data_IF_975679546247
#
_entry.id   IF_975679546247
#
_cell.length_a   1.000
_cell.length_b   1.000
_cell.length_c   1.000
_cell.angle_alpha   90.00
_cell.angle_beta   90.00
_cell.angle_gamma   90.00
#
_symmetry.space_group_name_H-M   'P 1'
#
loop_
_entity.id
_entity.type
_entity.pdbx_description
1 polymer ?
#
# COMPACT_ATOMS: atom_id res chain seq x y z
N UNK A 1 -26.91 -3.77 51.16
CA UNK A 1 -26.14 -4.56 50.33
C UNK A 1 -27.04 -5.19 49.20
N UNK A 2 -28.74 -5.26 49.32
CA UNK A 2 -29.45 -5.29 48.30
C UNK A 2 -29.92 -4.52 47.10
N UNK A 3 -29.20 -3.23 47.18
CA UNK A 3 -29.05 -2.35 45.59
C UNK A 3 -27.77 -2.65 45.39
N UNK A 4 -27.13 -3.08 45.44
CA UNK A 4 -25.69 -3.19 44.65
C UNK A 4 -25.80 -4.75 43.81
N UNK A 5 -26.57 -5.67 44.60
CA UNK A 5 -27.13 -6.97 43.86
C UNK A 5 -27.71 -6.65 42.75
N UNK A 6 -28.98 -5.96 42.62
CA UNK A 6 -30.02 -5.30 41.61
C UNK A 6 -28.92 -4.95 40.29
N UNK A 7 -28.31 -3.77 40.66
CA UNK A 7 -27.06 -3.22 40.18
C UNK A 7 -26.34 -4.00 39.15
N UNK A 8 -25.58 -5.25 39.62
CA UNK A 8 -24.82 -5.63 38.49
C UNK A 8 -25.57 -6.52 37.99
N UNK A 9 -27.04 -7.37 38.44
CA UNK A 9 -27.77 -8.27 37.93
C UNK A 9 -28.20 -7.59 36.46
N UNK A 10 -28.53 -6.54 36.90
CA UNK A 10 -28.89 -5.22 35.31
C UNK A 10 -27.85 -4.81 34.61
N UNK A 11 -26.60 -5.15 34.83
CA UNK A 11 -25.81 -4.59 34.05
C UNK A 11 -25.18 -6.04 33.16
N UNK A 12 -25.39 -7.69 33.90
CA UNK A 12 -25.55 -8.80 33.22
C UNK A 12 -26.54 -8.77 32.01
N UNK A 13 -27.77 -8.63 32.46
CA UNK A 13 -29.12 -8.88 32.09
C UNK A 13 -28.56 -7.89 30.40
N UNK A 14 -28.65 -6.70 30.66
CA UNK A 14 -28.45 -5.83 29.68
C UNK A 14 -26.82 -5.29 28.59
N UNK A 15 -26.06 -6.53 28.93
CA UNK A 15 -24.70 -6.82 28.24
C UNK A 15 -24.91 -7.26 26.69
N UNK A 16 -24.10 -6.75 26.10
CA UNK A 16 -24.39 -7.01 24.15
C UNK A 16 -23.79 -8.70 24.36
N UNK A 17 -23.31 -9.04 25.30
CA UNK A 17 -22.42 -10.30 25.27
C UNK A 17 -23.72 -11.73 26.01
N UNK A 18 -23.96 -12.87 25.36
CA UNK A 18 -24.09 -14.09 26.49
C UNK A 18 -23.49 -14.31 27.68
N UNK A 19 -23.83 -14.52 28.96
CA UNK A 19 -23.54 -14.68 29.55
C UNK A 19 -24.17 -16.07 30.37
N UNK A 20 -23.13 -17.24 30.46
CA UNK A 20 -24.01 -18.52 31.12
C UNK A 20 -22.55 -18.77 32.19
N UNK A 21 -22.99 -19.79 33.09
CA UNK A 21 -22.99 -20.76 34.31
C UNK A 21 -22.78 -21.64 33.95
N UNK A 22 -21.67 -22.86 34.05
CA UNK A 22 -21.42 -24.10 33.72
C UNK A 22 -21.48 -24.63 34.81
N UNK A 23 -21.75 -25.79 35.00
CA UNK A 23 -21.07 -26.79 36.26
C UNK A 23 -19.32 -27.47 35.39
N UNK A 24 -19.09 -28.53 36.54
CA UNK A 24 -17.88 -29.48 36.11
C UNK A 24 -17.93 -30.38 34.80
N UNK A 25 -19.33 -30.49 34.60
CA UNK A 25 -20.13 -31.50 33.70
C UNK A 25 -20.42 -30.74 32.28
N UNK A 26 -20.82 -29.36 32.08
CA UNK A 26 -21.01 -28.46 31.18
C UNK A 26 -22.58 -28.34 31.32
N UNK A 27 -23.09 -29.01 32.39
CA UNK A 27 -24.52 -28.26 32.43
C UNK A 27 -24.11 -26.64 32.84
N UNK A 28 -25.49 -25.95 31.98
CA UNK A 28 -26.01 -24.73 32.05
C UNK A 28 -26.79 -24.12 33.64
N UNK A 29 -25.95 -23.80 34.29
CA UNK A 29 -26.79 -23.41 35.81
C UNK A 29 -27.50 -21.69 36.09
N UNK A 30 -27.10 -21.38 34.74
CA UNK A 30 -27.56 -19.70 34.29
C UNK A 30 -27.12 -19.32 33.52
N UNK A 31 -28.28 -18.68 32.77
CA UNK A 31 -28.29 -17.72 31.49
C UNK A 31 -28.78 -16.86 31.45
N UNK A 32 -27.44 -15.67 31.04
CA UNK A 32 -28.24 -14.28 30.87
C UNK A 32 -29.41 -13.51 29.94
N UNK A 33 -30.35 -12.90 29.98
CA UNK A 33 -31.28 -12.40 29.21
C UNK A 33 -30.91 -12.32 28.11
N UNK A 34 -29.38 -11.81 27.47
CA UNK A 34 -28.68 -11.77 26.36
C UNK A 34 -28.55 -12.97 25.55
N UNK A 35 -28.95 -14.32 26.30
CA UNK A 35 -29.10 -15.68 25.23
C UNK A 35 -30.27 -14.99 24.30
N UNK A 36 -31.26 -14.52 24.69
CA UNK A 36 -32.38 -14.27 23.71
C UNK A 36 -32.03 -13.60 22.42
N UNK A 37 -31.25 -12.98 22.10
CA UNK A 37 -30.81 -11.80 21.17
C UNK A 37 -29.47 -12.77 20.46
N UNK A 38 -28.97 -13.01 21.62
CA UNK A 38 -27.73 -14.05 20.45
C UNK A 38 -27.42 -15.38 20.51
N UNK A 39 -28.65 -16.60 20.65
CA UNK A 39 -28.64 -17.39 20.48
C UNK A 39 -30.30 -17.75 20.47
N UNK A 40 -31.33 -16.68 20.84
CA UNK A 40 -32.88 -16.82 20.32
C UNK A 40 -33.19 -18.09 21.25
N UNK A 41 -32.72 -18.01 22.56
CA UNK A 41 -33.50 -19.16 23.87
C UNK A 41 -33.10 -18.11 24.55
N UNK A 42 -34.61 -18.13 25.42
CA UNK A 42 -35.10 -17.52 26.49
C UNK A 42 -34.11 -18.49 27.73
N UNK A 43 -33.64 -17.86 28.77
CA UNK A 43 -32.87 -18.59 30.11
C UNK A 43 -32.95 -19.41 30.34
N UNK A 44 -34.42 -19.92 30.54
CA UNK A 44 -35.23 -20.73 31.07
C UNK A 44 -34.73 -21.98 30.20
N UNK A 45 -35.19 -21.99 28.83
CA UNK A 45 -34.76 -22.71 28.09
C UNK A 45 -33.92 -23.58 27.92
N UNK A 46 -32.28 -23.00 28.10
CA UNK A 46 -31.24 -23.13 28.13
C UNK A 46 -30.61 -24.20 29.77
N UNK A 47 -31.03 -23.27 31.04
CA UNK A 47 -31.03 -24.42 32.17
C UNK A 47 -31.12 -25.73 32.01
N UNK A 48 -29.81 -26.34 32.48
CA UNK A 48 -29.92 -27.66 32.40
C UNK A 48 -29.51 -28.59 31.12
N UNK A 49 -29.18 -27.98 30.07
CA UNK A 49 -28.89 -28.24 28.89
C UNK A 49 -27.50 -28.39 28.91
N UNK A 50 -26.65 -29.55 28.18
CA UNK A 50 -25.18 -29.83 27.97
C UNK A 50 -24.83 -28.06 26.99
N UNK A 51 -23.85 -27.51 27.69
CA UNK A 51 -23.20 -26.52 26.93
C UNK A 51 -22.86 -27.14 25.72
N UNK A 52 -22.34 -28.04 25.28
CA UNK A 52 -21.85 -28.82 24.07
C UNK A 52 -23.27 -28.58 22.52
N UNK A 53 -24.07 -29.03 23.40
CA UNK A 53 -25.17 -29.31 22.43
C UNK A 53 -25.76 -28.22 21.75
N UNK A 54 -25.19 -26.57 22.07
CA UNK A 54 -25.64 -25.67 21.30
C UNK A 54 -23.92 -25.36 20.11
N UNK A 55 -23.64 -26.16 20.26
CA UNK A 55 -22.20 -26.16 19.26
C UNK A 55 -22.45 -26.94 18.28
N UNK A 56 -22.55 -26.15 17.07
CA UNK A 56 -22.00 -27.24 15.84
C UNK A 56 -21.48 -28.47 15.68
N UNK A 57 -22.03 -29.41 15.13
CA UNK A 57 -21.54 -30.84 15.07
C UNK A 57 -19.81 -31.21 15.17
N UNK A 58 -19.53 -30.12 13.88
CA UNK A 58 -18.30 -30.63 13.44
C UNK A 58 -17.13 -30.03 14.33
N UNK A 59 -18.03 -28.75 15.17
CA UNK A 59 -16.43 -27.93 16.23
C UNK A 59 -16.94 -28.84 17.35
N UNK A 60 -18.00 -29.88 17.52
CA UNK A 60 -17.55 -30.63 19.11
C UNK A 60 -17.10 -31.35 19.65
N UNK A 61 -16.30 -31.84 18.53
CA UNK A 61 -14.90 -32.65 18.64
C UNK A 61 -13.93 -31.64 19.29
N UNK A 62 -13.35 -30.57 18.68
CA UNK A 62 -12.69 -29.50 19.45
C UNK A 62 -12.93 -29.16 20.47
N UNK A 63 -13.99 -28.72 20.74
CA UNK A 63 -14.70 -28.31 22.04
C UNK A 63 -14.67 -29.06 22.95
N UNK A 64 -14.97 -30.21 23.20
CA UNK A 64 -14.82 -31.16 24.07
C UNK A 64 -13.49 -31.34 24.95
N UNK A 65 -12.69 -31.08 24.22
CA UNK A 65 -11.02 -30.74 25.02
C UNK A 65 -10.70 -29.61 25.31
N UNK A 66 -11.79 -28.38 25.37
CA UNK A 66 -11.85 -27.42 26.07
C UNK A 66 -12.00 -27.27 27.49
N UNK A 67 -13.45 -27.83 27.74
CA UNK A 67 -14.02 -27.95 29.52
C UNK A 67 -13.47 -29.05 30.23
N UNK A 68 -12.31 -30.11 29.83
CA UNK A 68 -11.45 -30.54 30.73
C UNK A 68 -9.71 -29.69 31.27
N UNK A 69 -9.67 -29.23 29.98
CA UNK A 69 -8.19 -28.39 30.08
C UNK A 69 -8.74 -26.80 30.90
N UNK A 70 -9.39 -25.91 30.77
CA UNK A 70 -10.11 -25.40 31.62
C UNK A 70 -10.12 -25.87 33.62
N UNK A 71 -10.80 -27.44 33.45
CA UNK A 71 -10.99 -27.60 34.58
C UNK A 71 -9.53 -28.15 35.41
N UNK A 72 -8.68 -28.41 34.42
CA UNK A 72 -6.74 -28.47 35.25
C UNK A 72 -6.62 -27.43 35.65
N UNK A 73 -6.62 -26.34 35.56
CA UNK A 73 -6.35 -25.35 36.23
C UNK A 73 -7.27 -24.29 37.00
N UNK A 74 -7.11 -24.27 38.34
CA UNK A 74 -8.25 -22.86 38.90
C UNK A 74 -7.79 -21.69 38.82
N UNK A 75 -8.89 -21.23 38.21
CA UNK A 75 -9.12 -19.61 37.93
C UNK A 75 -8.37 -19.41 36.60
N UNK A 76 -8.48 -20.48 35.58
CA UNK A 76 -7.97 -20.54 34.68
C UNK A 76 -8.54 -20.00 33.47
N UNK A 77 -8.39 -19.30 32.63
CA UNK A 77 -9.24 -18.50 32.02
C UNK A 77 -8.60 -19.22 30.09
N UNK A 78 -9.86 -19.60 29.41
CA UNK A 78 -10.10 -20.15 28.11
C UNK A 78 -10.68 -19.30 26.91
N UNK A 79 -9.87 -19.30 25.66
CA UNK A 79 -10.97 -18.09 24.67
C UNK A 79 -10.46 -19.43 23.40
N UNK A 80 -12.05 -19.59 22.94
CA UNK A 80 -12.04 -20.22 21.72
C UNK A 80 -13.01 -19.37 20.66
N UNK A 81 -13.21 -19.70 19.32
CA UNK A 81 -14.37 -19.59 18.47
C UNK A 81 -14.64 -20.82 18.22
N UNK A 82 -15.71 -21.15 17.79
CA UNK A 82 -17.11 -21.78 17.63
C UNK A 82 -18.36 -21.58 16.57
N UNK A 83 -18.60 -22.69 16.04
CA UNK A 83 -20.37 -21.68 15.57
C UNK A 83 -21.02 -22.39 16.62
N UNK A 84 -21.86 -21.46 17.00
CA UNK A 84 -23.30 -22.11 18.22
C UNK A 84 -24.42 -21.76 16.95
N UNK A 85 -25.08 -22.93 17.73
CA UNK A 85 -26.27 -22.93 16.67
C UNK A 85 -27.44 -22.04 17.52
N UNK A 86 -28.28 -21.26 16.59
CA UNK A 86 -29.00 -20.89 17.59
C UNK A 86 -31.11 -21.39 17.09
N UNK A 87 -31.78 -21.22 18.06
CA UNK A 87 -33.03 -22.48 18.43
C UNK A 87 -33.68 -22.18 16.89
N UNK A 88 -33.92 -21.09 15.65
CA UNK A 88 -33.97 -21.32 14.71
C UNK A 88 -33.44 -22.42 13.41
N UNK A 89 -32.73 -23.09 14.00
CA UNK A 89 -31.25 -23.80 13.26
C UNK A 89 -30.61 -23.07 12.33
N UNK A 90 -30.59 -21.95 12.68
CA UNK A 90 -29.20 -21.12 11.77
C UNK A 90 -28.05 -21.30 12.94
N UNK A 91 -26.76 -20.93 12.20
CA UNK A 91 -25.46 -20.85 12.77
C UNK A 91 -24.64 -19.47 13.27
N UNK A 92 -24.32 -19.21 13.95
CA UNK A 92 -23.19 -17.99 14.22
C UNK A 92 -22.13 -18.15 14.61
N UNK A 93 -20.67 -17.54 14.00
CA UNK A 93 -19.47 -17.64 14.79
C UNK A 93 -19.53 -16.64 16.35
N UNK A 94 -19.32 -17.70 17.14
CA UNK A 94 -19.05 -17.13 18.43
C UNK A 94 -18.21 -17.11 19.24
N UNK A 95 -17.26 -15.78 19.68
CA UNK A 95 -16.01 -16.27 20.03
C UNK A 95 -16.79 -16.38 22.20
N UNK A 96 -15.92 -17.07 22.77
CA UNK A 96 -16.68 -17.54 24.16
C UNK A 96 -15.15 -17.77 25.00
N UNK A 97 -15.24 -16.73 25.95
CA UNK A 97 -14.05 -16.60 27.05
C UNK A 97 -14.95 -17.62 27.64
N UNK A 98 -14.22 -18.45 28.46
CA UNK A 98 -14.38 -19.03 30.18
C UNK A 98 -13.44 -18.96 31.16
N UNK A 99 -13.81 -18.78 32.27
CA UNK A 99 -13.15 -18.40 33.45
C UNK A 99 -13.86 -19.99 34.55
N UNK A 100 -12.56 -20.58 35.34
CA UNK A 100 -12.93 -21.44 35.88
C UNK A 100 -13.07 -21.04 37.21
N UNK A 101 -14.07 -20.47 37.85
CA UNK A 101 -14.47 -20.41 39.04
C UNK A 101 -14.93 -21.17 40.33
N UNK A 102 -14.52 -22.30 40.33
CA UNK A 102 -15.06 -23.36 40.86
C UNK A 102 -14.88 -23.52 42.00
N UNK A 103 -13.54 -23.19 42.45
CA UNK A 103 -13.09 -23.04 43.47
C UNK A 103 -13.63 -21.78 44.82
N UNK A 104 -14.06 -20.80 43.90
CA UNK A 104 -14.32 -19.31 44.27
C UNK A 104 -16.08 -20.26 45.29
N UNK A 105 -16.34 -20.47 46.08
CA UNK A 105 -17.40 -20.48 47.25
C UNK A 105 -18.52 -19.67 46.77
N UNK A 106 -18.66 -18.38 46.60
CA UNK A 106 -19.59 -17.78 46.07
C UNK A 106 -20.03 -17.45 44.82
N UNK A 107 -19.38 -18.46 43.61
CA UNK A 107 -19.73 -18.67 42.44
C UNK A 107 -20.23 -19.84 42.41
N UNK A 108 -18.73 -21.12 42.26
CA UNK A 108 -18.55 -22.44 42.39
C UNK A 108 -19.46 -22.64 40.68
N UNK A 109 -19.13 -22.26 40.12
CA UNK A 109 -18.90 -22.44 38.68
C UNK A 109 -18.04 -22.02 37.60
N UNK A 110 -18.04 -22.08 36.75
CA UNK A 110 -17.46 -21.93 34.91
C UNK A 110 -18.18 -20.59 34.50
N UNK A 111 -17.69 -19.47 34.52
CA UNK A 111 -18.50 -18.42 33.72
C UNK A 111 -17.93 -18.55 32.15
N UNK A 112 -19.21 -18.22 31.74
CA UNK A 112 -18.68 -18.31 30.18
C UNK A 112 -18.86 -16.95 29.74
N UNK A 113 -18.27 -16.00 28.85
CA UNK A 113 -19.08 -14.91 28.44
C UNK A 113 -19.17 -15.43 26.85
N UNK A 114 -20.30 -15.45 25.93
CA UNK A 114 -20.35 -15.38 24.19
C UNK A 114 -20.48 -13.76 23.85
N UNK A 115 -19.85 -14.33 22.53
CA UNK A 115 -19.34 -12.82 21.77
C UNK A 115 -19.92 -13.18 20.41
N UNK A 116 -20.98 -12.56 19.60
CA UNK A 116 -21.42 -12.53 18.21
C UNK A 116 -20.67 -11.91 17.49
N UNK A 117 -19.09 -12.87 16.83
CA UNK A 117 -18.15 -12.31 15.66
C UNK A 117 -18.37 -12.57 14.29
N UNK A 118 -19.72 -12.87 13.94
CA UNK A 118 -20.20 -13.66 12.64
C UNK A 118 -19.90 -12.34 11.83
N UNK A 119 -20.33 -11.08 12.20
CA UNK A 119 -20.54 -9.32 11.48
C UNK A 119 -18.61 -9.50 11.31
N UNK A 120 -17.95 -9.62 12.30
CA UNK A 120 -16.63 -9.51 11.74
C UNK A 120 -16.04 -10.74 11.18
N UNK A 121 -16.35 -11.53 11.08
CA UNK A 121 -15.80 -12.76 10.50
C UNK A 121 -16.21 -12.46 8.96
N UNK A 122 -17.43 -11.64 8.56
CA UNK A 122 -17.87 -11.81 7.32
C UNK A 122 -17.36 -10.11 6.70
N UNK A 123 -16.78 -9.38 7.23
CA UNK A 123 -16.47 -8.01 7.24
C UNK A 123 -14.59 -8.96 6.71
N UNK A 124 -14.01 -9.61 7.53
CA UNK A 124 -13.08 -10.05 7.23
C UNK A 124 -12.69 -10.63 5.88
N UNK A 125 -13.79 -12.03 5.56
CA UNK A 125 -13.72 -12.12 4.74
C UNK A 125 -13.71 -11.50 3.58
N UNK A 126 -15.05 -10.58 3.27
CA UNK A 126 -14.77 -9.34 2.46
C UNK A 126 -13.87 -8.67 1.93
N UNK A 127 -13.13 -8.19 2.75
CA UNK A 127 -12.13 -7.39 2.74
C UNK A 127 -11.15 -8.48 1.74
N UNK A 128 -10.97 -9.90 2.43
CA UNK A 128 -9.99 -10.42 1.52
C UNK A 128 -10.10 -10.70 0.04
N UNK A 129 -11.63 -10.71 0.09
CA UNK A 129 -11.77 -11.11 -1.32
C UNK A 129 -11.60 -10.00 -2.62
N UNK A 130 -11.99 -8.69 -1.68
CA UNK A 130 -11.55 -7.95 -2.45
C UNK A 130 -10.42 -7.52 -2.59
N UNK A 131 -9.56 -7.24 -1.75
CA UNK A 131 -8.26 -7.30 -2.00
C UNK A 131 -7.80 -8.51 -2.90
N UNK A 132 -8.00 -9.86 -2.68
CA UNK A 132 -7.55 -10.94 -4.23
C UNK A 132 -8.20 -10.35 -5.15
N UNK A 133 -9.59 -9.68 -5.65
CA UNK A 133 -9.92 -9.43 -6.66
C UNK A 133 -8.92 -8.12 -7.44
N UNK A 134 -8.47 -7.26 -6.52
CA UNK A 134 -7.86 -6.11 -6.73
C UNK A 134 -6.22 -6.47 -7.32
N UNK A 135 -5.89 -7.21 -6.47
CA UNK A 135 -4.85 -8.28 -7.01
C UNK A 135 -4.60 -8.52 -8.12
N UNK A 136 -5.61 -8.94 -8.56
CA UNK A 136 -5.88 -10.22 -9.57
C UNK A 136 -5.98 -8.81 -10.95
N UNK A 137 -6.60 -7.80 -11.04
CA UNK A 137 -6.99 -6.51 -11.71
C UNK A 137 -5.49 -6.32 -11.70
N UNK A 138 -4.51 -6.20 -10.96
CA UNK A 138 -3.51 -5.09 -11.27
C UNK A 138 -2.53 -6.11 -12.03
N UNK A 139 -2.62 -7.38 -11.77
CA UNK A 139 -2.12 -8.52 -12.78
C UNK A 139 -2.08 -8.00 -14.50
N UNK A 140 -3.35 -8.35 -14.37
CA UNK A 140 -3.93 -8.10 -15.61
C UNK A 140 -3.97 -7.05 -16.27
N UNK A 141 -3.93 -5.72 -15.99
CA UNK A 141 -3.01 -4.59 -16.29
C UNK A 141 -1.87 -4.47 -16.67
N UNK A 142 -1.57 -4.94 -15.83
CA UNK A 142 0.37 -5.27 -15.97
C UNK A 142 0.99 -6.02 -17.17
N UNK A 143 -0.27 -7.30 -17.05
CA UNK A 143 -0.04 -8.04 -18.47
C UNK A 143 0.33 -7.58 -19.50
N UNK A 144 -1.20 -7.25 -19.67
CA UNK A 144 -1.43 -6.11 -20.74
C UNK A 144 -1.21 -5.23 -21.04
N UNK A 145 -0.45 -4.21 -19.93
CA UNK A 145 0.57 -2.95 -20.89
C UNK A 145 1.50 -3.28 -21.56
N UNK A 146 2.35 -4.61 -21.12
CA UNK A 146 3.71 -5.46 -21.11
C UNK A 146 3.39 -5.84 -22.71
N UNK A 147 2.59 -6.62 -23.09
CA UNK A 147 2.01 -6.92 -24.69
C UNK A 147 2.11 -5.70 -25.17
N UNK A 148 0.80 -5.10 -25.04
CA UNK A 148 0.79 -3.46 -25.59
C UNK A 148 1.69 -2.72 -26.25
N UNK A 149 2.60 -2.57 -25.10
CA UNK A 149 4.04 -2.07 -25.06
C UNK A 149 4.90 -2.52 -26.47
N UNK A 150 5.14 -4.17 -26.12
CA UNK A 150 6.26 -5.23 -27.26
C UNK A 150 5.75 -5.03 -28.39
N UNK A 151 4.27 -4.81 -28.74
CA UNK A 151 3.97 -5.25 -29.82
C UNK A 151 3.68 -3.35 -30.98
N UNK A 152 3.59 -2.36 -29.57
CA UNK A 152 3.89 -1.05 -30.72
C UNK A 152 5.35 -0.63 -30.39
N UNK A 153 6.52 -1.40 -29.98
CA UNK A 153 8.08 -0.80 -29.98
C UNK A 153 7.88 -1.96 -31.29
N UNK A 154 7.96 -2.77 -31.60
CA UNK A 154 8.27 -3.20 -32.86
C UNK A 154 8.33 -2.59 -34.36
N UNK A 155 7.19 -1.96 -34.63
CA UNK A 155 6.64 -0.88 -35.80
C UNK A 155 7.68 -0.09 -35.84
N UNK A 156 7.86 1.04 -34.49
CA UNK A 156 8.25 1.98 -33.86
C UNK A 156 9.88 1.86 -34.51
N UNK A 157 10.28 0.31 -33.71
CA UNK A 157 12.22 0.42 -34.43
C UNK A 157 12.00 0.41 -36.14
N UNK A 158 11.07 -0.33 -36.51
CA UNK A 158 11.22 -0.50 -37.76
C UNK A 158 10.81 1.20 -38.60
N UNK A 159 9.96 1.46 -38.38
CA UNK A 159 9.83 2.81 -38.96
C UNK A 159 10.98 3.96 -38.92
N UNK A 160 11.52 3.56 -37.47
CA UNK A 160 13.11 4.60 -37.09
C UNK A 160 14.32 4.08 -38.22
N UNK A 161 14.00 3.00 -38.18
CA UNK A 161 15.27 2.14 -38.96
C UNK A 161 15.09 2.52 -40.27
N UNK A 162 14.07 2.13 -41.17
CA UNK A 162 13.49 2.46 -42.52
C UNK A 162 13.93 3.50 -42.62
N UNK A 163 13.43 4.89 -41.92
CA UNK A 163 13.67 6.60 -42.28
C UNK A 163 15.03 6.44 -42.03
N UNK A 164 15.71 6.29 -40.97
CA UNK A 164 16.92 6.44 -41.12
C UNK A 164 17.89 5.71 -42.41
N UNK A 165 17.67 4.18 -43.09
CA UNK A 165 18.15 3.82 -43.77
C UNK A 165 17.81 5.00 -45.26
N UNK A 166 16.68 5.19 -45.66
CA UNK A 166 16.28 6.42 -46.47
C UNK A 166 17.46 7.58 -46.47
N UNK A 167 17.22 7.86 -45.34
CA UNK A 167 17.82 9.40 -44.97
C UNK A 167 19.66 8.82 -45.18
N UNK A 168 19.92 8.01 -45.19
CA UNK A 168 21.47 7.61 -45.30
C UNK A 168 21.92 7.10 -46.86
N UNK A 169 20.46 6.98 -47.69
CA UNK A 169 20.61 5.89 -49.13
C UNK A 169 20.46 6.98 -50.24
N UNK A 170 19.71 7.85 -50.03
CA UNK A 170 19.43 8.49 -51.04
C UNK A 170 19.63 10.19 -50.39
N UNK A 171 19.90 11.34 -51.82
CA UNK A 171 20.56 12.02 -51.74
C UNK A 171 19.21 12.96 -51.76
N UNK A 172 18.47 13.10 -50.18
CA UNK A 172 17.51 14.09 -49.80
C UNK A 172 17.41 15.51 -50.32
N UNK A 173 16.23 16.08 -50.37
CA UNK A 173 16.69 17.40 -50.55
C UNK A 173 16.17 18.01 -49.09
N UNK A 174 16.67 19.15 -48.55
CA UNK A 174 16.59 19.93 -47.01
C UNK A 174 15.04 19.69 -46.51
N UNK A 175 14.07 19.94 -47.28
CA UNK A 175 12.72 19.48 -46.63
C UNK A 175 12.65 17.91 -46.71
N UNK A 176 12.63 17.07 -47.25
CA UNK A 176 12.71 15.93 -47.00
C UNK A 176 13.48 15.41 -45.69
N UNK A 177 14.88 15.57 -45.91
CA UNK A 177 15.45 14.92 -44.82
C UNK A 177 15.19 15.87 -43.20
N UNK A 178 14.81 17.35 -43.22
CA UNK A 178 13.80 17.27 -42.12
C UNK A 178 12.36 16.86 -42.01
N UNK A 179 12.02 16.28 -42.99
CA UNK A 179 10.42 15.41 -42.78
C UNK A 179 11.01 14.24 -41.85
N UNK A 180 12.30 13.78 -42.65
CA UNK A 180 12.29 12.14 -42.38
C UNK A 180 13.13 12.26 -40.62
N UNK A 181 13.44 13.59 -40.33
CA UNK A 181 14.42 13.71 -38.84
C UNK A 181 13.15 14.02 -38.22
N UNK A 182 11.47 14.52 -38.17
CA UNK A 182 10.51 14.71 -37.55
C UNK A 182 9.85 13.06 -37.23
N UNK A 183 10.03 12.06 -38.22
CA UNK A 183 9.68 11.08 -38.49
C UNK A 183 10.27 9.76 -37.07
N UNK A 184 11.68 10.27 -37.13
CA UNK A 184 12.56 9.72 -36.34
C UNK A 184 12.05 9.88 -34.83
N UNK A 185 12.06 11.54 -34.06
CA UNK A 185 11.44 11.87 -33.57
C UNK A 185 10.49 11.43 -33.08
N UNK A 186 9.47 11.54 -33.90
CA UNK A 186 7.82 10.98 -33.56
C UNK A 186 8.20 9.64 -32.76
N UNK A 187 8.64 8.79 -33.65
CA UNK A 187 8.84 7.49 -33.27
C UNK A 187 9.52 7.60 -31.95
N UNK A 188 11.00 7.84 -31.83
CA UNK A 188 11.37 7.69 -30.63
C UNK A 188 10.78 8.07 -29.15
N UNK A 189 10.06 9.23 -29.25
CA UNK A 189 8.99 10.19 -28.32
C UNK A 189 7.43 8.93 -28.28
N UNK A 190 7.03 7.97 -29.46
CA UNK A 190 6.51 7.15 -28.81
C UNK A 190 7.13 6.19 -28.05
N UNK A 191 8.32 5.52 -28.35
CA UNK A 191 8.87 4.29 -27.36
C UNK A 191 8.90 5.09 -26.35
N UNK A 192 9.35 6.25 -25.85
CA UNK A 192 9.27 6.41 -24.44
C UNK A 192 8.43 6.77 -23.46
N UNK A 193 6.93 7.09 -24.53
CA UNK A 193 5.62 6.79 -24.20
C UNK A 193 5.52 5.77 -23.27
N UNK A 194 5.74 4.51 -24.59
CA UNK A 194 5.42 2.95 -24.20
C UNK A 194 6.31 3.16 -22.70
N UNK A 195 7.24 3.32 -22.89
CA UNK A 195 8.71 2.73 -21.40
C UNK A 195 7.79 3.55 -20.55
N UNK A 196 7.24 4.98 -20.11
CA UNK A 196 6.21 5.50 -19.27
C UNK A 196 5.34 4.92 -18.84
N UNK A 197 4.73 3.91 -19.54
CA UNK A 197 2.91 3.25 -19.63
C UNK A 197 3.59 2.14 -19.04
N UNK A 198 4.12 1.40 -19.45
CA UNK A 198 5.05 0.07 -18.51
C UNK A 198 5.52 0.34 -17.18
N UNK A 199 6.19 1.36 -17.02
CA UNK A 199 6.59 1.54 -15.77
C UNK A 199 5.23 2.61 -14.43
N UNK A 200 3.95 2.71 -15.40
CA UNK A 200 2.77 2.87 -14.68
C UNK A 200 2.22 1.52 -14.41
N UNK A 201 1.91 1.09 -15.45
CA UNK A 201 1.48 -0.41 -15.08
C UNK A 201 2.30 -1.47 -14.20
N UNK A 202 3.65 -1.34 -13.99
CA UNK A 202 4.44 -2.14 -13.43
C UNK A 202 4.13 -1.81 -12.54
N UNK A 203 3.30 -2.84 -11.20
CA UNK A 203 3.45 -2.79 -9.89
C UNK A 203 4.93 -2.80 -9.04
N UNK A 204 6.05 -2.55 -9.29
CA UNK A 204 7.25 -2.19 -9.32
C UNK A 204 7.77 -2.12 -7.73
N UNK A 205 7.06 -2.57 -6.94
CA UNK A 205 6.97 -2.76 -5.69
C UNK A 205 7.44 -4.33 -4.82
N UNK A 206 7.52 -5.17 -6.21
CA UNK A 206 7.85 -6.23 -5.86
C UNK A 206 9.14 -6.53 -5.24
N UNK A 207 10.02 -5.70 -5.10
CA UNK A 207 11.68 -5.46 -5.03
C UNK A 207 11.47 -4.64 -3.72
N UNK A 208 11.57 -5.98 -2.46
CA UNK A 208 11.72 -5.04 -1.09
C UNK A 208 13.15 -4.31 -0.93
N UNK A 209 12.86 -3.08 -0.17
CA UNK A 209 13.43 -1.77 0.02
C UNK A 209 14.93 -2.14 0.32
N UNK A 210 15.94 -1.41 -0.05
CA UNK A 210 17.11 -1.89 0.63
C UNK A 210 17.81 -0.75 0.64
N UNK A 211 19.18 -0.43 1.41
CA UNK A 211 19.76 0.66 1.51
C UNK A 211 20.36 0.93 0.40
N UNK A 212 20.20 2.34 -0.30
CA UNK A 212 21.11 2.65 -0.82
C UNK A 212 21.26 4.23 -1.41
N UNK A 213 22.71 3.97 -1.17
CA UNK A 213 22.94 5.31 -1.54
C UNK A 213 22.99 6.03 -2.70
N UNK A 214 22.14 7.17 -2.26
CA UNK A 214 21.39 8.74 -3.24
C UNK A 214 22.78 9.23 -3.96
N UNK A 215 23.91 8.89 -3.32
CA UNK A 215 25.07 9.70 -4.20
C UNK A 215 25.09 9.12 -5.68
N UNK A 216 25.77 7.73 -5.83
CA UNK A 216 25.32 6.42 -6.82
C UNK A 216 23.97 6.76 -7.67
N UNK A 217 22.74 6.83 -7.56
CA UNK A 217 21.64 7.02 -8.09
C UNK A 217 21.63 8.47 -8.67
N UNK A 218 22.06 9.57 -8.42
CA UNK A 218 22.41 10.59 -9.02
C UNK A 218 23.29 10.57 -9.87
N UNK A 219 24.34 10.15 -9.56
CA UNK A 219 25.17 9.70 -10.60
C UNK A 219 25.13 9.17 -11.83
N UNK A 220 24.55 7.39 -11.59
CA UNK A 220 23.82 7.10 -12.38
C UNK A 220 22.60 7.74 -13.67
N UNK A 221 21.81 8.25 -12.56
CA UNK A 221 20.64 9.81 -13.63
C UNK A 221 21.84 10.23 -14.29
N UNK A 222 22.80 10.94 -13.76
CA UNK A 222 23.57 12.31 -14.88
C UNK A 222 24.12 11.82 -15.45
N UNK A 223 24.70 10.60 -15.51
CA UNK A 223 25.28 9.31 -16.80
C UNK A 223 24.34 9.36 -18.07
N UNK A 224 23.07 9.02 -17.36
CA UNK A 224 22.28 8.86 -18.06
C UNK A 224 21.99 9.97 -19.33
N UNK A 225 21.74 11.43 -18.68
CA UNK A 225 21.22 12.30 -19.04
C UNK A 225 22.90 13.48 -20.16
N UNK A 226 23.81 12.63 -19.54
CA UNK A 226 25.22 13.13 -19.89
C UNK A 226 25.20 14.01 -21.36
N UNK A 227 24.90 13.36 -22.53
CA UNK A 227 24.12 13.97 -24.06
C UNK A 227 23.83 15.12 -23.66
N UNK A 228 22.38 15.46 -23.01
CA UNK A 228 21.67 16.50 -23.15
C UNK A 228 21.97 17.63 -21.96
N UNK A 229 22.35 17.39 -20.97
CA UNK A 229 23.96 17.89 -20.32
C UNK A 229 24.58 18.93 -21.03
N UNK A 230 25.07 18.12 -21.66
CA UNK A 230 26.19 18.73 -22.84
C UNK A 230 25.68 19.70 -23.83
N UNK A 231 25.05 18.96 -24.47
CA UNK A 231 24.20 19.97 -25.54
C UNK A 231 23.82 21.46 -25.18
N UNK A 232 23.11 21.57 -23.57
CA UNK A 232 22.32 22.59 -23.15
C UNK A 232 23.73 23.27 -22.73
N UNK A 233 24.86 23.14 -21.92
CA UNK A 233 25.45 23.62 -20.79
C UNK A 233 25.05 23.53 -19.45
N UNK A 234 24.37 22.43 -19.01
CA UNK A 234 23.84 22.58 -17.78
C UNK A 234 24.63 22.09 -16.61
N UNK A 235 24.52 23.07 -15.84
CA UNK A 235 25.48 22.40 -14.47
C UNK A 235 24.86 21.50 -13.57
N UNK A 236 25.11 20.98 -12.89
CA UNK A 236 24.65 19.87 -12.09
C UNK A 236 25.36 19.96 -10.74
N UNK A 237 25.33 20.01 -9.86
CA UNK A 237 25.86 20.13 -8.46
C UNK A 237 24.75 19.35 -7.39
N UNK A 238 25.68 18.80 -6.12
CA UNK A 238 24.93 18.15 -4.87
C UNK A 238 25.62 18.45 -3.93
N UNK A 239 25.11 18.38 -3.02
CA UNK A 239 25.60 18.47 -1.46
C UNK A 239 25.59 16.66 -1.48
N UNK A 240 26.66 16.49 -0.01
CA UNK A 240 26.55 14.81 0.16
C UNK A 240 25.04 14.48 0.37
N UNK A 241 24.69 13.57 -0.72
CA UNK A 241 23.71 12.73 -0.09
C UNK A 241 23.61 11.48 1.06
N UNK A 242 22.81 11.21 1.94
CA UNK A 242 22.40 10.58 2.55
C UNK A 242 22.09 8.75 1.78
N UNK A 243 22.80 8.40 2.71
CA UNK A 243 22.15 6.63 2.32
C UNK A 243 20.47 6.09 2.84
N UNK A 244 19.50 6.11 1.82
CA UNK A 244 18.40 5.54 2.08
C UNK A 244 18.05 4.43 2.05
N UNK A 245 16.30 3.59 2.52
CA UNK A 245 15.68 3.07 2.06
C UNK A 245 14.94 2.97 0.58
N UNK A 246 15.14 1.96 -0.04
CA UNK A 246 14.60 1.88 -1.39
C UNK A 246 14.43 1.26 -2.62
N UNK A 247 14.39 1.47 -3.70
CA UNK A 247 14.75 0.80 -4.61
C UNK A 247 15.69 1.96 -5.54
N UNK A 248 17.04 1.26 -5.66
CA UNK A 248 17.64 2.20 -6.86
C UNK A 248 17.10 2.89 -7.86
N UNK A 249 17.03 1.49 -8.65
CA UNK A 249 16.54 2.09 -10.24
C UNK A 249 15.27 3.41 -10.17
N UNK A 250 14.48 2.79 -9.21
CA UNK A 250 13.14 3.97 -8.93
C UNK A 250 14.03 5.21 -8.31
N UNK A 251 15.14 5.52 -7.86
CA UNK A 251 16.06 6.63 -7.20
C UNK A 251 16.18 7.44 -8.68
N UNK A 252 17.13 6.25 -9.17
CA UNK A 252 17.59 6.79 -10.64
C UNK A 252 16.54 7.35 -11.25
N UNK A 253 15.38 6.72 -11.57
CA UNK A 253 14.81 7.32 -12.60
C UNK A 253 13.73 8.41 -12.16
N UNK A 254 14.01 9.00 -10.69
CA UNK A 254 13.03 9.75 -10.22
C UNK A 254 14.05 11.00 -10.52
N UNK A 255 15.44 11.07 -10.21
CA UNK A 255 16.76 11.83 -10.70
C UNK A 255 16.43 12.15 -12.04
N UNK A 256 16.45 11.84 -12.80
CA UNK A 256 16.47 11.57 -14.32
C UNK A 256 15.31 11.95 -14.64
N UNK A 257 14.05 12.10 -14.08
CA UNK A 257 12.47 12.66 -14.54
C UNK A 257 12.75 14.48 -14.51
N UNK A 258 12.91 14.74 -12.76
CA UNK A 258 13.52 15.68 -12.45
C UNK A 258 14.46 16.61 -12.66
N UNK A 259 15.47 16.04 -13.22
CA UNK A 259 17.39 17.08 -14.16
C UNK A 259 16.33 17.22 -15.49
N UNK A 260 15.98 15.87 -16.01
CA UNK A 260 15.38 16.35 -17.00
C UNK A 260 14.62 17.75 -17.35
N UNK A 261 13.88 17.90 -16.72
CA UNK A 261 12.44 18.56 -16.43
C UNK A 261 12.90 20.03 -16.43
N UNK A 262 14.13 20.18 -15.29
CA UNK A 262 14.44 21.25 -15.49
C UNK A 262 15.29 21.67 -16.54
N UNK A 263 16.23 20.94 -17.37
CA UNK A 263 16.65 21.03 -18.71
C UNK A 263 15.90 21.32 -19.63
N UNK A 264 14.80 20.75 -19.66
CA UNK A 264 13.43 20.63 -20.66
C UNK A 264 12.71 22.53 -21.10
N UNK A 265 12.58 22.52 -19.39
CA UNK A 265 12.07 23.89 -19.10
C UNK A 265 12.84 25.24 -18.93
N UNK A 266 14.12 24.65 -18.84
CA UNK A 266 14.62 26.17 -18.80
C UNK A 266 14.68 27.29 -19.44
N UNK A 267 15.10 28.72 -18.73
CA UNK A 267 15.10 29.82 -18.78
C UNK A 267 16.14 29.87 -20.29
N UNK A 268 16.45 31.28 -20.03
CA UNK A 268 17.19 31.82 -21.10
C UNK A 268 18.52 32.01 -20.82
N UNK A 269 18.76 31.63 -19.45
CA UNK A 269 20.05 30.95 -18.46
C UNK A 269 20.36 30.32 -18.49
N UNK A 270 22.10 29.80 -18.85
CA UNK A 270 22.41 28.21 -18.36
C UNK A 270 21.72 27.70 -17.64
N UNK A 271 20.99 26.03 -17.53
CA UNK A 271 20.63 25.99 -16.59
C UNK A 271 21.50 25.55 -15.91
N UNK A 272 20.83 25.72 -13.73
CA UNK A 272 21.70 25.28 -13.40
C UNK A 272 20.79 24.15 -11.94
N UNK A 273 21.63 23.55 -11.71
CA UNK A 273 20.78 22.37 -11.23
C UNK A 273 21.32 21.71 -10.00
N UNK A 274 20.91 22.12 -8.36
CA UNK A 274 21.43 21.93 -7.26
C UNK A 274 20.66 20.82 -6.10
N UNK A 275 21.44 19.56 -5.99
CA UNK A 275 20.57 18.93 -5.26
C UNK A 275 21.21 18.91 -3.88
N UNK A 276 20.43 18.93 -3.10
CA UNK A 276 20.44 18.72 -1.45
C UNK A 276 19.54 18.17 -0.47
N UNK A 277 19.76 17.70 0.58
CA UNK A 277 19.24 16.96 1.46
C UNK A 277 19.03 17.21 2.79
N UNK A 278 18.24 17.30 3.29
CA UNK A 278 17.80 17.60 5.00
C UNK A 278 16.94 16.89 5.73
N UNK A 279 17.75 16.62 6.73
CA UNK A 279 16.81 15.39 7.26
C UNK A 279 15.79 16.05 8.42
N UNK A 280 14.47 15.09 8.35
CA UNK A 280 13.27 15.95 8.96
C UNK A 280 12.52 14.44 9.91
N UNK A 281 13.48 14.52 11.06
CA UNK A 281 12.98 13.20 12.14
C UNK A 281 13.16 11.84 11.19
N UNK A 282 13.06 10.44 10.83
CA UNK A 282 13.01 9.55 10.23
C UNK A 282 12.87 9.31 8.56
N UNK A 283 13.17 10.72 7.94
CA UNK A 283 13.06 10.86 6.45
C UNK A 283 13.67 11.98 6.06
N UNK A 284 14.23 11.45 4.77
CA UNK A 284 14.84 12.78 4.41
C UNK A 284 14.14 13.34 3.20
N UNK A 285 14.14 14.86 3.26
CA UNK A 285 13.88 15.63 2.40
C UNK A 285 14.71 15.95 0.61
N UNK A 286 14.85 15.54 -0.01
CA UNK A 286 15.59 15.21 -0.73
C UNK A 286 15.03 16.52 -1.93
N UNK A 287 15.78 17.63 -2.27
CA UNK A 287 15.13 18.81 -2.92
C UNK A 287 16.46 19.31 -4.24
N UNK A 288 15.18 19.53 -5.45
CA UNK A 288 16.23 19.29 -6.62
C UNK A 288 15.71 20.86 -6.59
N UNK A 289 16.88 21.99 -7.21
CA UNK A 289 16.93 23.27 -7.20
C UNK A 289 17.01 23.41 -8.39
N UNK A 290 16.42 24.21 -9.25
CA UNK A 290 16.40 24.72 -10.67
C UNK A 290 16.74 26.62 -10.93
N UNK A 291 17.03 26.87 -11.69
CA UNK A 291 16.73 28.37 -12.11
C UNK A 291 15.92 28.24 -13.74
N UNK A 292 14.98 27.55 -13.58
CA UNK A 292 13.96 27.29 -14.28
C UNK A 292 13.16 28.40 -14.85
N UNK A 293 11.85 28.26 -15.74
CA UNK A 293 10.87 29.16 -15.84
C UNK A 293 10.06 29.74 -14.61
N UNK A 294 9.78 28.88 -13.83
CA UNK A 294 9.01 28.53 -12.70
C UNK A 294 7.49 28.01 -12.93
N UNK A 295 7.05 27.86 -12.32
CA UNK A 295 5.77 26.90 -12.04
C UNK A 295 4.23 28.15 -11.64
N UNK A 296 3.19 28.27 -12.30
CA UNK A 296 2.41 28.50 -11.40
C UNK A 296 1.62 28.22 -10.26
N UNK A 297 1.37 29.13 -9.27
CA UNK A 297 0.74 28.57 -7.96
C UNK A 297 -0.31 27.59 -8.13
N UNK A 298 -1.34 27.79 -8.80
CA UNK A 298 -2.43 27.42 -9.06
C UNK A 298 -2.32 25.51 -10.16
N UNK A 299 -1.19 25.45 -10.44
CA UNK A 299 -0.49 24.21 -11.53
C UNK A 299 0.17 23.74 -10.92
N UNK A 300 1.26 23.61 -9.31
CA UNK A 300 1.82 23.11 -8.99
C UNK A 300 1.13 21.72 -8.55
N UNK A 301 0.60 21.70 -8.07
CA UNK A 301 -0.78 20.44 -7.65
C UNK A 301 -0.73 19.50 -9.02
N UNK A 302 -1.28 20.33 -9.59
CA UNK A 302 -1.94 19.54 -11.34
C UNK A 302 -0.86 18.71 -11.94
N UNK A 303 0.58 19.08 -11.91
CA UNK A 303 1.56 18.89 -12.54
C UNK A 303 1.89 17.26 -12.31
N UNK A 304 1.48 16.88 -11.49
CA UNK A 304 1.43 15.40 -10.63
C UNK A 304 0.57 14.89 -11.65
N UNK A 305 -0.32 15.51 -12.32
CA UNK A 305 -1.17 14.34 -12.83
C UNK A 305 -0.81 14.00 -14.32
N UNK A 306 -1.31 12.85 -14.52
CA UNK A 306 -0.87 11.85 -15.46
C UNK A 306 -1.55 13.14 -16.86
N UNK A 307 -0.50 12.81 -18.05
CA UNK A 307 -1.29 13.22 -19.62
C UNK A 307 -0.98 15.13 -18.85
N UNK A 308 -0.46 15.43 -17.75
CA UNK A 308 -1.09 16.44 -17.91
C UNK A 308 0.34 17.87 -18.35
N UNK A 309 0.27 18.62 -19.21
CA UNK A 309 1.42 19.86 -20.04
C UNK A 309 0.81 21.09 -19.69
N UNK A 310 2.16 21.77 -19.10
CA UNK A 310 1.62 23.39 -19.17
C UNK A 310 1.56 24.18 -19.63
N UNK A 311 2.71 23.59 -21.03
CA UNK A 311 3.20 24.35 -22.21
C UNK A 311 3.34 23.98 -23.19
N UNK A 312 2.76 24.20 -24.17
CA UNK A 312 2.12 24.02 -25.46
C UNK A 312 2.90 22.70 -26.01
N UNK A 313 2.80 22.30 -27.36
CA UNK A 313 3.21 21.43 -28.22
C UNK A 313 4.94 21.59 -28.41
N UNK A 314 5.20 22.53 -27.77
CA UNK A 314 6.80 22.96 -28.49
C UNK A 314 7.63 22.31 -27.47
N UNK A 315 7.31 21.85 -26.55
CA UNK A 315 7.91 20.91 -25.61
C UNK A 315 8.10 19.64 -25.48
N UNK A 316 9.13 19.19 -25.69
CA UNK A 316 8.97 17.12 -25.73
C UNK A 316 8.80 16.46 -24.32
N UNK A 317 8.03 15.68 -24.32
CA UNK A 317 7.38 15.21 -23.21
C UNK A 317 6.08 14.46 -23.71
N UNK A 318 5.29 13.55 -22.44
CA UNK A 318 4.53 12.97 -22.63
C UNK A 318 3.43 13.30 -21.92
N UNK A 319 4.23 14.19 -20.16
CA UNK A 319 3.23 14.22 -19.30
C UNK A 319 2.84 13.71 -18.11
N UNK A 320 3.53 12.46 -18.61
CA UNK A 320 3.51 11.07 -17.47
C UNK A 320 4.88 11.14 -16.19
N UNK A 321 6.16 11.96 -16.74
CA UNK A 321 6.95 11.57 -15.94
C UNK A 321 7.39 12.02 -13.92
N UNK A 322 6.44 13.20 -14.21
CA UNK A 322 5.87 13.99 -12.90
C UNK A 322 4.97 12.43 -11.79
N UNK A 323 4.30 12.35 -13.01
CA UNK A 323 3.43 11.53 -12.36
C UNK A 323 3.48 10.50 -11.69
N UNK A 324 4.84 9.81 -12.51
CA UNK A 324 5.37 8.59 -11.97
C UNK A 324 6.00 8.65 -11.02
N UNK A 325 7.01 9.77 -11.15
CA UNK A 325 7.40 10.36 -9.64
C UNK A 325 7.18 10.12 -7.90
N UNK A 326 5.59 10.78 -8.50
CA UNK A 326 4.64 10.49 -7.40
C UNK A 326 4.24 9.19 -7.44
N UNK A 327 3.90 8.33 -8.18
CA UNK A 327 3.59 7.32 -7.55
C UNK A 327 4.55 6.25 -7.33
N UNK A 328 6.08 6.33 -7.61
CA UNK A 328 7.70 5.65 -6.81
C UNK A 328 7.69 5.54 -5.67
N UNK A 329 7.43 7.47 -5.26
CA UNK A 329 7.62 8.06 -3.93
C UNK A 329 6.39 7.54 -2.70
N UNK A 330 5.16 7.83 -3.24
CA UNK A 330 4.18 7.53 -2.35
C UNK A 330 3.93 6.01 -2.27
N UNK A 331 4.47 5.30 -3.28
CA UNK A 331 4.23 3.71 -2.91
C UNK A 331 5.36 3.37 -1.99
N UNK A 332 6.38 3.68 -2.15
CA UNK A 332 7.73 4.14 -0.70
C UNK A 332 7.41 4.81 0.63
N UNK A 333 5.85 4.58 0.71
CA UNK A 333 5.10 5.70 1.91
C UNK A 333 5.80 7.34 2.12
N UNK A 334 6.58 7.73 1.26
CA UNK A 334 6.87 9.49 1.31
C UNK A 334 6.02 9.79 -0.14
N UNK A 335 6.56 11.35 0.04
CA UNK A 335 5.50 12.31 -1.08
C UNK A 335 6.58 13.31 -1.55
N UNK A 336 5.81 14.07 -2.73
CA UNK A 336 6.43 14.63 -3.60
C UNK A 336 5.74 16.62 -3.59
N UNK A 337 6.34 16.84 -3.70
CA UNK A 337 5.72 18.07 -3.98
C UNK A 337 6.52 19.15 -4.89
N UNK A 338 6.13 20.79 -5.06
CA UNK A 338 7.22 21.89 -5.64
C UNK A 338 7.00 22.79 -4.68
N UNK A 339 7.80 23.52 -4.80
CA UNK A 339 7.80 25.48 -4.22
C UNK A 339 8.27 25.98 -5.61
N UNK A 340 7.75 26.78 -6.15
CA UNK A 340 8.06 27.53 -7.22
C UNK A 340 7.36 28.75 -7.74
N UNK A 341 7.60 29.39 -8.23
CA UNK A 341 7.57 30.94 -8.60
C UNK A 341 8.22 31.26 -10.40
N UNK A 342 6.84 31.76 -11.07
CA UNK A 342 6.84 32.22 -12.22
C UNK A 342 8.11 33.06 -12.15
N UNK A 343 8.71 32.93 -13.18
CA UNK A 343 10.34 33.43 -13.26
C UNK A 343 11.76 33.28 -12.06
N UNK A 344 11.26 32.78 -11.08
CA UNK A 344 12.33 32.14 -9.95
C UNK A 344 12.96 30.70 -10.05
N UNK A 345 12.56 30.14 -11.16
CA UNK A 345 12.97 28.61 -10.52
C UNK A 345 11.72 27.70 -10.29
N UNK A 346 11.93 26.29 -9.93
CA UNK A 346 11.76 25.94 -9.24
C UNK A 346 12.47 24.72 -8.05
N UNK A 347 11.55 24.38 -6.81
CA UNK A 347 12.38 23.30 -6.11
C UNK A 347 11.68 22.34 -6.01
N UNK A 348 11.74 20.99 -6.64
CA UNK A 348 11.06 19.86 -6.29
C UNK A 348 11.56 19.11 -5.25
N UNK A 349 10.58 18.80 -4.54
CA UNK A 349 10.70 17.99 -3.35
C UNK A 349 10.24 17.01 -3.05
N UNK A 350 11.14 15.79 -2.39
CA UNK A 350 10.25 14.71 -1.93
C UNK A 350 11.16 13.58 -0.50
N UNK A 351 10.20 13.47 0.19
CA UNK A 351 10.67 12.70 0.86
C UNK A 351 11.47 10.96 0.50
N UNK A 352 12.07 10.30 1.33
CA UNK A 352 12.06 8.97 1.46
C UNK A 352 12.88 9.07 3.37
N UNK A 353 12.88 7.74 3.28
CA UNK A 353 13.12 6.89 4.59
C UNK A 353 14.20 6.99 4.99
N UNK A 354 15.02 7.08 5.98
CA UNK A 354 16.38 7.35 6.40
C UNK A 354 17.14 6.14 6.52
N UNK A 355 17.53 5.52 6.35
CA UNK A 355 18.62 4.47 6.41
C UNK A 355 18.99 4.18 7.83
N UNK A 356 18.42 3.73 8.80
CA UNK A 356 18.73 3.35 10.17
C UNK A 356 19.44 2.21 10.27
N UNK A 357 20.43 2.02 11.09
CA UNK A 357 21.48 0.93 11.12
C UNK A 357 20.99 0.06 11.73
N UNK A 358 20.17 0.06 12.96
CA UNK A 358 19.30 -1.08 13.40
C UNK A 358 18.09 -1.58 12.90
N UNK A 359 17.52 -0.91 11.27
CA UNK A 359 16.71 -2.09 10.96
C UNK A 359 17.40 -2.77 10.10
N UNK A 360 18.56 -3.49 10.34
CA UNK A 360 19.42 -5.03 9.43
C UNK A 360 18.99 -5.75 10.50
N UNK A 361 18.63 -5.81 11.86
CA UNK A 361 18.76 -6.49 13.04
C UNK A 361 17.01 -7.14 12.97
N UNK A 362 16.10 -6.97 13.10
CA UNK A 362 14.83 -7.56 12.79
C UNK A 362 14.66 -8.30 11.64
N UNK A 363 14.51 -9.99 12.60
CA UNK A 363 14.21 -10.85 11.64
C UNK A 363 12.66 -10.75 11.20
N UNK A 364 12.50 -11.32 10.19
CA UNK A 364 11.32 -11.31 8.92
C UNK A 364 10.28 -11.98 10.23
N UNK A 365 9.30 -11.02 10.48
CA UNK A 365 7.82 -11.15 11.13
C UNK A 365 7.44 -12.43 10.33
N UNK A 366 7.36 -14.17 10.88
CA UNK A 366 6.45 -14.75 10.38
C UNK A 366 5.49 -14.71 10.61
N UNK A 367 4.64 -14.44 9.64
CA UNK A 367 2.97 -14.51 9.46
C UNK A 367 2.31 -16.00 9.76
N UNK A 368 2.50 -16.31 11.63
CA UNK A 368 1.55 -17.36 11.76
C UNK A 368 0.11 -17.60 10.66
N UNK A 369 -0.01 -18.52 9.89
CA UNK A 369 -1.12 -18.82 9.21
C UNK A 369 -2.10 -19.09 9.79
#
# INVERSE_FOLDING_TARGET
>A
MTSSFQGFRSLIENSPDAISLIDSRGQILYASGSTAKVFGYEPEELVGRNSLDLIHLEDRVQMSRVLPELLAIPQSTLQWHARMCRKDGTCSWVESTACNLLDRPDVNAIAVNHRDISARIALEAQKKEDADLLARSYILVEEFAHAVAHDLREPLRTISAFTELLVHRMDLDDQSQKMAGYTVDAAARMSDLLDDLLLLASSGLTELPRPVELQCALAAATQNLGRAIEECGAIVTADILPLVYGNSGHLVRVFQNLISNAIKYRSKETPQIHIRAEQRGWEWVIQIVDNCIGIAPEQQERIFGMFTRLHGRNIAGAGIGLAFCRKIVEAAGGRIWVESQPGAGSTFCFTVAAAHPAAASLPPQVAFA
#
